data_IF_299032626680
#
_entry.id   IF_299032626680
#
_cell.length_a   1.000
_cell.length_b   1.000
_cell.length_c   1.000
_cell.angle_alpha   90.00
_cell.angle_beta   90.00
_cell.angle_gamma   90.00
#
_symmetry.space_group_name_H-M   'P 1'
#
loop_
_entity.id
_entity.type
_entity.pdbx_description
1 polymer ?
#
# COMPACT_ATOMS: atom_id res chain seq x y z
N UNK A 1 11.14 6.15 14.73
CA UNK A 1 10.54 5.46 15.23
C UNK A 1 9.06 6.91 16.58
N UNK A 2 9.26 7.83 16.74
CA UNK A 2 8.17 8.45 17.52
C UNK A 2 7.28 9.85 16.09
N UNK A 3 7.63 9.90 15.56
CA UNK A 3 6.89 10.69 14.51
C UNK A 3 5.57 10.32 13.71
N UNK A 4 6.10 8.88 13.23
CA UNK A 4 4.82 8.41 13.11
C UNK A 4 3.84 8.31 13.61
N UNK A 5 3.68 7.52 15.30
CA UNK A 5 3.18 7.34 16.06
C UNK A 5 2.28 8.65 16.52
N UNK A 6 2.74 10.15 16.58
CA UNK A 6 2.42 11.10 16.96
C UNK A 6 1.82 11.71 15.71
N UNK A 7 2.01 11.17 14.47
CA UNK A 7 1.30 11.53 13.20
C UNK A 7 -0.04 11.06 12.96
N UNK A 8 -0.20 9.47 13.48
CA UNK A 8 -0.99 8.69 13.13
C UNK A 8 -2.55 9.74 13.93
N UNK A 9 -2.40 10.27 15.22
CA UNK A 9 -3.46 10.92 15.54
C UNK A 9 -3.85 11.97 14.98
N UNK A 10 -3.36 12.47 14.21
CA UNK A 10 -3.37 13.47 13.20
C UNK A 10 -4.16 13.45 12.01
N UNK A 11 -3.96 12.13 11.68
CA UNK A 11 -3.59 11.66 10.12
C UNK A 11 -5.38 11.09 9.49
N UNK A 12 -6.16 10.25 10.60
CA UNK A 12 -7.09 9.73 10.29
C UNK A 12 -8.38 10.36 9.49
N UNK A 13 -8.45 11.72 10.34
CA UNK A 13 -9.83 11.98 9.56
C UNK A 13 -10.13 12.75 8.86
N UNK A 14 -9.04 14.02 8.29
CA UNK A 14 -8.79 15.13 7.22
C UNK A 14 -8.13 14.19 5.92
N UNK A 15 -7.43 13.21 5.96
CA UNK A 15 -6.32 12.66 4.67
C UNK A 15 -7.58 11.22 4.19
N UNK A 16 -8.09 10.58 5.07
CA UNK A 16 -9.25 9.41 4.99
C UNK A 16 -10.33 10.21 3.89
N UNK A 17 -10.72 11.23 4.16
CA UNK A 17 -11.34 11.81 2.98
C UNK A 17 -11.26 12.27 1.79
N UNK A 18 -9.56 12.56 1.96
CA UNK A 18 -8.60 13.15 0.49
C UNK A 18 -8.70 11.92 -0.20
N UNK A 19 -8.49 10.92 0.59
CA UNK A 19 -7.93 9.35 -0.32
C UNK A 19 -8.58 8.87 -0.62
N UNK A 20 -10.21 8.92 -0.24
CA UNK A 20 -11.40 7.91 -0.01
C UNK A 20 -11.47 7.12 -1.42
N UNK A 21 -12.05 8.12 -2.32
CA UNK A 21 -11.90 7.77 -3.70
C UNK A 21 -11.10 6.53 -4.42
N UNK A 22 -9.71 7.48 -3.95
CA UNK A 22 -8.67 6.60 -4.61
C UNK A 22 -7.92 5.33 -3.71
N UNK A 23 -8.51 5.15 -2.77
CA UNK A 23 -8.32 4.13 -1.52
C UNK A 23 -9.56 2.80 -2.56
N UNK A 24 -10.80 3.35 -2.76
CA UNK A 24 -11.86 2.52 -3.38
C UNK A 24 -11.54 2.41 -4.76
N UNK A 25 -10.60 3.37 -5.65
CA UNK A 25 -10.16 2.58 -6.99
C UNK A 25 -9.37 1.99 -6.99
N UNK A 26 -8.50 1.73 -5.78
CA UNK A 26 -7.10 0.47 -5.66
C UNK A 26 -8.26 -0.44 -5.40
N UNK A 27 -8.80 -0.84 -4.52
CA UNK A 27 -9.86 -1.98 -4.30
C UNK A 27 -10.20 -2.94 -5.41
N UNK A 28 -10.92 -1.53 -6.38
CA UNK A 28 -11.75 -2.07 -7.19
C UNK A 28 -10.99 -2.49 -8.40
N UNK A 29 -9.17 -2.13 -8.26
CA UNK A 29 -8.72 -2.65 -9.31
C UNK A 29 -7.79 -4.15 -8.97
N UNK A 30 -7.94 -4.39 -7.73
CA UNK A 30 -7.17 -5.57 -7.25
C UNK A 30 -8.31 -6.92 -8.04
N UNK A 31 -9.69 -6.75 -8.46
CA UNK A 31 -10.21 -7.64 -8.90
C UNK A 31 -10.66 -8.80 -8.12
N UNK A 32 -10.76 -8.95 -6.97
CA UNK A 32 -11.24 -9.57 -5.72
C UNK A 32 -11.87 -10.96 -6.28
N UNK A 33 -11.58 -12.01 -6.17
CA UNK A 33 -12.35 -13.10 -6.09
C UNK A 33 -12.20 -14.12 -4.62
N UNK A 34 -13.54 -14.49 -3.99
CA UNK A 34 -13.31 -15.84 -2.96
C UNK A 34 -12.18 -16.37 -2.88
N UNK A 35 -11.74 -16.93 -1.72
CA UNK A 35 -9.84 -17.27 -1.32
C UNK A 35 -8.89 -16.87 -1.78
N UNK A 36 -9.03 -15.22 -2.22
CA UNK A 36 -7.36 -15.17 -2.24
C UNK A 36 -6.81 -14.42 -1.10
N UNK A 37 -5.52 -14.07 -1.48
CA UNK A 37 -4.53 -14.33 -0.06
C UNK A 37 -4.31 -12.68 -0.82
N UNK A 38 -4.06 -11.54 0.01
CA UNK A 38 -4.21 -10.02 -0.13
C UNK A 38 -3.22 -9.67 1.32
N UNK A 39 -1.86 -8.86 0.37
CA UNK A 39 -1.16 -8.14 1.24
C UNK A 39 -1.51 -6.69 0.85
N UNK A 40 -1.72 -5.88 2.09
CA UNK A 40 -1.12 -4.53 2.35
C UNK A 40 -0.28 -4.12 3.14
N UNK A 41 0.75 -3.51 1.87
CA UNK A 41 2.41 -3.11 2.64
C UNK A 41 2.06 -1.68 2.63
N UNK A 42 2.31 -1.29 4.48
CA UNK A 42 2.54 -0.10 4.44
C UNK A 42 1.16 0.38 5.03
N UNK A 43 0.27 -0.35 5.40
CA UNK A 43 -1.17 -0.37 5.99
C UNK A 43 -1.66 0.72 6.34
N UNK A 44 -1.06 1.06 7.50
CA UNK A 44 -1.10 2.19 8.37
C UNK A 44 -2.14 1.65 9.33
N UNK A 45 -3.18 2.70 9.77
CA UNK A 45 -4.29 2.39 10.85
C UNK A 45 -5.11 1.62 9.52
N UNK A 46 -5.13 0.50 8.44
CA UNK A 46 -5.86 -0.35 7.74
C UNK A 46 -6.53 0.79 6.95
N UNK A 47 -6.59 1.90 6.51
CA UNK A 47 -7.42 2.60 6.18
C UNK A 47 -8.05 2.20 4.81
N UNK A 48 -7.01 1.02 4.06
CA UNK A 48 -7.77 0.43 3.10
C UNK A 48 -8.52 -1.14 3.11
N UNK A 49 -8.80 -1.36 4.45
CA UNK A 49 -9.49 -2.18 4.72
C UNK A 49 -11.00 -2.52 4.49
N UNK A 50 -11.50 -1.20 4.88
CA UNK A 50 -13.15 -0.89 4.83
C UNK A 50 -13.60 -0.97 3.36
N UNK A 51 -12.07 -0.73 2.07
CA UNK A 51 -12.68 -0.80 0.87
C UNK A 51 -12.12 -2.10 0.00
N UNK A 52 -11.39 -2.62 0.50
CA UNK A 52 -10.76 -4.02 0.15
C UNK A 52 -12.15 -5.10 0.68
N UNK A 53 -12.02 -5.11 1.92
CA UNK A 53 -13.24 -5.73 2.65
C UNK A 53 -15.01 -5.67 2.41
N UNK A 54 -14.73 -4.43 1.48
CA UNK A 54 -16.07 -4.06 1.24
C UNK A 54 -16.69 -4.75 0.05
N UNK A 55 -15.93 -5.38 -0.57
CA UNK A 55 -15.90 -5.87 -2.18
C UNK A 55 -16.81 -6.94 -1.74
N UNK A 56 -17.12 -7.76 -0.84
CA UNK A 56 -18.17 -9.01 0.26
C UNK A 56 -17.75 -9.82 -0.51
N UNK A 57 -16.11 -10.07 -0.67
CA UNK A 57 -15.38 -11.35 -0.76
C UNK A 57 -14.60 -12.12 0.26
N UNK A 58 -14.91 -13.83 0.38
CA UNK A 58 -14.24 -14.12 1.55
C UNK A 58 -12.87 -14.44 1.09
N UNK A 59 -11.73 -13.47 1.55
CA UNK A 59 -10.49 -13.36 1.51
C UNK A 59 -10.03 -13.05 2.65
N UNK A 60 -8.27 -13.99 2.46
CA UNK A 60 -7.31 -14.05 3.74
C UNK A 60 -6.93 -12.35 3.30
N UNK A 61 -6.55 -11.49 4.69
CA UNK A 61 -5.98 -10.33 4.29
C UNK A 61 -4.79 -10.05 5.18
N UNK A 62 -3.50 -9.47 4.64
CA UNK A 62 -2.66 -9.74 5.58
C UNK A 62 -1.92 -8.07 5.63
N UNK A 63 -2.32 -7.47 6.89
CA UNK A 63 -1.50 -6.05 6.93
C UNK A 63 -0.07 -6.34 7.46
N UNK A 64 0.82 -5.49 6.95
CA UNK A 64 1.94 -5.17 7.60
C UNK A 64 2.19 -3.13 7.85
N UNK A 65 3.05 -3.21 8.95
CA UNK A 65 3.53 -1.63 8.76
C UNK A 65 4.82 -1.67 9.69
N UNK A 66 5.62 -0.48 9.46
CA UNK A 66 6.82 -0.21 10.49
C UNK A 66 6.34 -0.13 11.95
N UNK A 67 5.36 0.81 11.79
CA UNK A 67 5.22 1.49 13.06
C UNK A 67 3.95 0.67 13.72
N UNK A 68 4.46 0.16 15.24
CA UNK A 68 3.41 -0.41 16.13
C UNK A 68 2.30 0.20 16.55
N UNK A 69 2.29 1.39 16.70
CA UNK A 69 0.89 2.85 16.77
C UNK A 69 0.50 2.50 15.85
N UNK A 70 0.98 2.48 14.42
CA UNK A 70 -0.14 1.87 13.46
C UNK A 70 -1.06 0.92 13.19
N UNK A 71 -0.11 -0.21 13.69
CA UNK A 71 -0.78 -1.34 13.76
C UNK A 71 -2.00 -1.90 15.19
N UNK A 72 -1.39 -0.90 15.97
CA UNK A 72 -2.26 -0.66 17.37
C UNK A 72 -4.02 -0.17 16.67
N UNK A 73 -3.88 0.69 16.29
CA UNK A 73 -5.17 1.65 15.37
C UNK A 73 -5.84 0.78 14.80
N UNK A 74 -4.88 -0.19 13.78
CA UNK A 74 -5.50 -1.17 12.71
C UNK A 74 -6.57 -2.08 13.32
N UNK A 75 -5.73 -2.57 14.59
CA UNK A 75 -6.53 -3.96 14.79
C UNK A 75 -7.58 -3.61 15.71
N UNK A 76 -7.79 -2.20 16.49
CA UNK A 76 -8.99 -1.89 17.13
C UNK A 76 -9.94 -1.48 15.71
N UNK A 77 -9.58 -1.55 14.42
CA UNK A 77 -10.43 -1.59 13.25
C UNK A 77 -10.88 -2.67 13.05
N UNK A 78 -10.39 -3.75 13.18
CA UNK A 78 -10.21 -4.96 12.80
C UNK A 78 -11.45 -5.32 13.78
N UNK A 79 -11.30 -5.18 15.07
CA UNK A 79 -12.25 -5.42 16.52
C UNK A 79 -13.61 -4.99 16.05
N UNK A 80 -13.51 -3.99 15.27
CA UNK A 80 -14.45 -3.03 15.84
C UNK A 80 -15.68 -3.22 14.43
N UNK A 81 -15.22 -3.66 13.82
CA UNK A 81 -15.85 -3.44 13.02
C UNK A 81 -16.02 -5.22 12.30
N UNK A 82 -15.61 -6.42 12.97
CA UNK A 82 -15.55 -7.34 12.88
C UNK A 82 -15.34 -8.63 12.36
N UNK A 83 -13.87 -7.85 11.21
CA UNK A 83 -13.77 -8.54 10.11
C UNK A 83 -12.81 -9.89 10.09
N UNK A 84 -13.37 -10.55 9.37
CA UNK A 84 -12.60 -11.99 9.99
C UNK A 84 -11.52 -12.21 8.53
N UNK A 85 -10.48 -13.17 8.99
CA UNK A 85 -9.62 -13.41 8.05
C UNK A 85 -8.60 -12.50 7.99
N UNK A 86 -8.14 -11.59 8.57
CA UNK A 86 -7.46 -10.27 8.53
C UNK A 86 -6.56 -9.90 9.66
N UNK A 87 -5.42 -10.38 9.38
CA UNK A 87 -4.26 -10.76 10.12
C UNK A 87 -2.94 -9.43 9.84
N UNK A 88 -2.70 -9.19 11.05
CA UNK A 88 -1.31 -8.05 11.18
C UNK A 88 -0.72 -8.76 11.39
N UNK A 89 1.05 -7.72 11.41
CA UNK A 89 2.57 -8.41 12.03
C UNK A 89 3.19 -6.74 11.68
N UNK A 90 3.91 -7.04 12.53
CA UNK A 90 5.07 -5.79 12.54
C UNK A 90 6.28 -5.99 11.65
N UNK A 91 6.77 -5.28 10.85
CA UNK A 91 8.11 -5.61 9.85
C UNK A 91 8.45 -4.30 9.19
N UNK A 92 9.71 -4.33 8.88
CA UNK A 92 10.21 -3.35 8.00
C UNK A 92 10.43 -4.02 6.25
N UNK A 93 9.16 -2.73 5.87
CA UNK A 93 8.91 -3.58 4.17
C UNK A 93 10.44 -3.66 3.32
N UNK A 94 11.52 -3.47 4.02
CA UNK A 94 12.81 -3.27 3.31
C UNK A 94 13.33 -5.26 3.82
N UNK A 95 12.90 -5.45 4.87
CA UNK A 95 13.09 -6.96 5.37
C UNK A 95 11.76 -8.30 5.28
N UNK A 96 10.41 -7.85 4.37
CA UNK A 96 10.05 -8.80 3.48
C UNK A 96 10.16 -8.94 2.29
N UNK A 97 10.45 -10.36 2.17
CA UNK A 97 10.57 -11.21 1.38
C UNK A 97 10.07 -12.44 1.46
N UNK A 98 10.11 -13.15 0.09
CA UNK A 98 9.56 -15.13 0.03
C UNK A 98 10.07 -15.83 0.85
N UNK A 99 11.35 -15.39 0.96
CA UNK A 99 12.04 -16.04 2.09
C UNK A 99 12.69 -15.75 3.56
N UNK A 100 11.75 -14.73 3.57
CA UNK A 100 11.67 -14.52 5.35
C UNK A 100 10.34 -14.43 5.98
N UNK A 101 9.32 -14.05 4.94
CA UNK A 101 7.73 -14.20 5.00
C UNK A 101 7.14 -15.10 5.78
N UNK A 102 7.89 -16.60 6.15
CA UNK A 102 7.59 -17.15 6.71
C UNK A 102 8.09 -17.10 8.75
N UNK A 103 9.00 -16.31 8.74
CA UNK A 103 9.54 -15.33 9.89
C UNK A 103 8.42 -14.55 10.60
N UNK A 104 7.50 -13.75 10.06
CA UNK A 104 6.38 -13.04 10.44
C UNK A 104 4.76 -13.64 10.61
N UNK A 105 4.47 -14.58 9.57
CA UNK A 105 3.15 -15.25 9.63
C UNK A 105 3.53 -16.49 9.72
N UNK A 106 3.75 -17.19 10.21
CA UNK A 106 4.53 -18.59 10.72
C UNK A 106 4.10 -19.80 9.45
N UNK A 107 4.02 -18.97 8.44
CA UNK A 107 3.52 -20.06 6.68
C UNK A 107 4.41 -19.15 5.61
N UNK A 108 4.76 -20.44 4.89
CA UNK A 108 5.51 -19.92 3.82
C UNK A 108 4.43 -19.65 2.76
N UNK A 109 4.20 -18.64 1.90
CA UNK A 109 2.89 -18.22 1.50
C UNK A 109 3.33 -17.00 0.08
N UNK A 110 2.46 -17.03 -1.00
CA UNK A 110 2.74 -15.84 -1.94
C UNK A 110 1.26 -15.42 -1.80
N UNK A 111 1.20 -14.51 -2.28
CA UNK A 111 -0.09 -13.29 -2.84
C UNK A 111 -0.79 -13.49 -3.93
N UNK A 112 -1.74 -14.12 -4.26
CA UNK A 112 -2.31 -13.30 -4.77
C UNK A 112 -2.55 -12.33 -5.22
N UNK A 113 -2.42 -10.90 -4.48
CA UNK A 113 -3.03 -9.73 -4.54
C UNK A 113 -2.01 -9.06 -3.44
N UNK A 114 -1.18 -7.67 -3.98
CA UNK A 114 -0.44 -6.66 -3.11
C UNK A 114 -0.88 -5.52 -3.28
N UNK A 115 -1.46 -4.79 -2.50
CA UNK A 115 -1.56 -3.35 -2.56
C UNK A 115 -0.62 -2.60 -1.59
N UNK A 116 -0.60 -1.07 -2.18
CA UNK A 116 0.74 -0.40 -1.40
C UNK A 116 -0.03 1.36 -1.80
N UNK A 117 -0.88 1.89 -0.71
CA UNK A 117 -1.25 2.98 -1.15
C UNK A 117 -0.10 4.00 -0.20
N UNK A 118 0.59 4.88 -0.61
CA UNK A 118 1.01 6.07 -0.16
C UNK A 118 2.38 5.54 0.78
N UNK A 119 2.96 4.62 0.09
CA UNK A 119 4.05 3.67 0.63
C UNK A 119 5.25 4.06 0.67
N UNK A 120 5.53 3.44 -0.96
CA UNK A 120 6.87 3.84 -1.46
C UNK A 120 7.40 4.88 -1.26
N UNK A 121 6.70 6.32 -1.08
CA UNK A 121 6.93 7.44 -1.85
C UNK A 121 8.30 7.70 -0.13
N UNK A 122 7.55 6.91 0.60
CA UNK A 122 8.77 7.18 2.12
C UNK A 122 8.95 6.05 2.75
N UNK A 123 9.16 4.80 1.93
CA UNK A 123 9.83 3.55 1.90
C UNK A 123 11.49 3.86 1.56
N UNK A 124 12.43 3.54 2.36
CA UNK A 124 14.06 3.63 1.73
C UNK A 124 13.78 2.48 0.91
N UNK A 125 14.81 2.64 -0.12
CA UNK A 125 15.06 1.32 -1.08
C UNK A 125 14.11 0.81 -1.60
N UNK A 126 13.22 1.52 -2.34
CA UNK A 126 11.84 1.42 -2.45
C UNK A 126 11.57 0.59 -3.85
N UNK A 127 12.26 0.27 -4.52
CA UNK A 127 12.78 -0.39 -5.77
C UNK A 127 13.36 -1.50 -5.43
N UNK A 128 14.31 -2.08 -4.48
CA UNK A 128 14.50 -3.15 -3.91
C UNK A 128 13.42 -3.92 -2.77
N UNK A 129 12.48 -2.69 -2.50
CA UNK A 129 10.95 -3.36 -1.82
C UNK A 129 9.89 -3.42 -2.88
N UNK A 130 9.68 -3.05 -3.96
CA UNK A 130 9.03 -3.33 -5.32
C UNK A 130 9.67 -4.56 -5.80
N UNK A 131 10.43 -4.53 -6.02
CA UNK A 131 11.22 -5.81 -6.58
C UNK A 131 10.39 -7.44 -5.77
N UNK A 132 10.99 -7.24 -4.27
CA UNK A 132 10.54 -8.15 -3.36
C UNK A 132 9.03 -8.16 -3.51
N UNK A 133 8.19 -7.03 -3.71
CA UNK A 133 6.60 -7.59 -3.14
C UNK A 133 6.50 -8.50 -4.69
N UNK A 134 6.78 -8.03 -6.01
CA UNK A 134 6.53 -8.95 -7.30
C UNK A 134 7.03 -10.47 -7.46
N UNK A 135 8.48 -10.39 -6.72
CA UNK A 135 8.67 -11.51 -6.65
C UNK A 135 7.95 -12.70 -5.35
N UNK A 136 6.96 -12.06 -4.41
CA UNK A 136 5.95 -12.31 -3.51
C UNK A 136 4.43 -12.72 -4.63
N UNK A 137 4.36 -12.45 -5.30
CA UNK A 137 3.21 -12.78 -6.13
C UNK A 137 3.11 -14.10 -6.53
N UNK A 138 1.84 -14.67 -6.69
CA UNK A 138 1.79 -16.00 -7.31
C UNK A 138 1.61 -15.56 -8.94
N UNK A 139 1.59 -16.53 -9.18
CA UNK A 139 1.51 -16.93 -11.23
C UNK A 139 0.27 -15.65 -11.36
N UNK A 140 -0.06 -15.20 -12.43
CA UNK A 140 -0.72 -14.01 -12.75
C UNK A 140 -1.05 -12.96 -11.42
N UNK A 141 -0.38 -13.25 -10.42
CA UNK A 141 -1.28 -12.22 -9.10
C UNK A 141 -0.40 -10.54 -9.33
N UNK A 142 -1.54 -9.81 -8.89
CA UNK A 142 -1.74 -8.35 -9.25
C UNK A 142 -0.71 -7.63 -8.01
N UNK A 143 -0.38 -6.98 -8.50
CA UNK A 143 0.12 -5.17 -7.38
C UNK A 143 -0.29 -3.92 -7.80
N UNK A 144 -0.76 -3.83 -6.96
CA UNK A 144 -1.34 -2.62 -7.37
C UNK A 144 -1.01 -1.35 -6.17
N UNK A 145 -0.48 -0.36 -6.90
CA UNK A 145 0.03 0.84 -6.43
C UNK A 145 -0.23 2.32 -6.72
N UNK A 146 -0.62 2.91 -5.50
CA UNK A 146 -0.94 4.32 -5.37
C UNK A 146 -0.12 5.05 -4.49
N UNK A 147 0.27 5.93 -5.47
CA UNK A 147 1.45 6.95 -4.51
C UNK A 147 1.38 8.42 -5.31
N UNK A 148 2.20 9.26 -5.00
CA UNK A 148 2.06 10.49 -5.13
C UNK A 148 3.59 11.15 -6.43
N UNK A 149 2.97 11.59 -7.17
CA UNK A 149 4.27 12.11 -8.04
C UNK A 149 4.19 13.95 -8.00
N UNK A 150 5.51 14.34 -8.12
CA UNK A 150 5.98 15.57 -8.45
C UNK A 150 6.72 15.75 -9.32
N UNK A 151 6.16 16.51 -10.59
CA UNK A 151 7.41 16.25 -11.86
C UNK A 151 8.31 17.32 -11.51
N UNK A 152 7.69 18.36 -10.83
CA UNK A 152 8.47 20.15 -10.42
C UNK A 152 7.90 20.03 -8.84
N UNK A 153 9.46 20.74 -7.88
CA UNK A 153 9.15 20.89 -6.57
C UNK A 153 8.55 22.41 -6.52
N UNK A 154 7.27 22.32 -6.31
CA UNK A 154 6.80 23.75 -5.92
C UNK A 154 6.62 24.19 -3.80
N UNK A 155 6.44 24.93 -3.16
CA UNK A 155 5.95 24.98 -1.91
C UNK A 155 5.15 24.08 -1.17
N UNK A 156 4.21 23.28 -1.92
CA UNK A 156 3.03 22.36 -1.55
C UNK A 156 4.05 21.16 -1.38
N UNK A 157 4.32 21.15 -2.60
CA UNK A 157 5.33 19.54 -2.87
C UNK A 157 6.61 19.63 -1.64
N UNK A 158 7.35 20.40 -1.34
CA UNK A 158 8.01 20.64 -0.48
C UNK A 158 7.56 20.29 1.11
N UNK A 159 6.47 20.60 1.33
CA UNK A 159 5.74 21.20 2.49
C UNK A 159 5.51 19.42 3.02
N UNK A 160 4.50 19.04 1.38
CA UNK A 160 3.78 17.68 1.72
C UNK A 160 5.61 16.76 2.18
N UNK A 161 6.44 16.85 1.27
CA UNK A 161 7.73 16.02 1.55
C UNK A 161 8.09 15.82 3.06
N UNK A 162 8.28 17.19 3.87
CA UNK A 162 8.47 17.72 4.98
C UNK A 162 7.86 17.04 6.12
N UNK A 163 6.71 16.96 6.04
CA UNK A 163 5.51 16.27 6.87
C UNK A 163 5.99 14.89 6.29
N UNK A 164 5.36 14.30 5.25
CA UNK A 164 5.27 12.93 5.12
C UNK A 164 6.69 12.22 5.03
N UNK A 165 7.78 13.14 5.47
CA UNK A 165 9.39 12.34 5.09
C UNK A 165 9.33 11.46 3.69
N UNK A 166 8.09 11.84 3.05
CA UNK A 166 8.48 11.43 1.13
C UNK A 166 9.32 11.87 0.35
N UNK A 167 9.80 11.03 -0.73
CA UNK A 167 10.24 11.76 -1.92
C UNK A 167 9.28 11.34 -3.06
N UNK A 168 8.76 12.70 -3.35
CA UNK A 168 7.77 12.32 -4.72
C UNK A 168 8.17 12.59 -5.55
N UNK A 169 9.42 12.16 -6.20
CA UNK A 169 10.17 12.91 -7.58
C UNK A 169 10.30 11.12 -8.38
N UNK A 170 9.76 10.25 -7.04
CA UNK A 170 10.35 8.39 -7.55
C UNK A 170 9.34 8.24 -8.70
N UNK A 171 9.74 7.92 -9.99
CA UNK A 171 8.62 7.19 -10.82
C UNK A 171 8.63 6.04 -10.58
N UNK A 172 7.93 5.74 -9.19
CA UNK A 172 7.44 4.25 -8.87
C UNK A 172 6.81 3.48 -10.14
N UNK A 173 5.81 3.41 -10.93
CA UNK A 173 5.25 3.17 -12.14
C UNK A 173 6.06 2.72 -13.23
N UNK A 174 7.51 3.00 -13.48
CA UNK A 174 8.37 2.84 -14.25
C UNK A 174 9.15 1.44 -13.67
N UNK A 175 9.35 1.34 -12.56
CA UNK A 175 10.24 -0.11 -11.90
C UNK A 175 9.12 -1.13 -12.03
N UNK A 176 7.46 -0.66 -11.65
CA UNK A 176 6.36 -1.91 -11.89
C UNK A 176 6.41 -2.32 -13.44
N UNK A 177 6.32 -1.06 -14.44
CA UNK A 177 5.90 -1.49 -15.68
C UNK A 177 7.31 -2.25 -16.49
N UNK A 178 8.67 -2.20 -16.08
CA UNK A 178 9.53 -2.85 -16.38
C UNK A 178 9.56 -4.44 -16.24
N UNK A 179 8.98 -4.26 -14.34
CA UNK A 179 9.08 -5.58 -14.02
C UNK A 179 7.58 -6.62 -13.95
N UNK A 180 6.58 -6.28 -14.66
CA UNK A 180 5.22 -6.75 -14.68
C UNK A 180 5.00 -7.25 -16.31
N UNK A 181 3.63 -7.36 -16.74
CA UNK A 181 2.87 -7.82 -17.46
C UNK A 181 1.28 -6.98 -17.45
N UNK A 182 0.61 -6.38 -18.16
CA UNK A 182 -0.92 -6.07 -18.35
C UNK A 182 -0.83 -4.77 -17.96
N UNK A 183 0.50 -4.11 -17.38
CA UNK A 183 0.42 -3.04 -17.10
C UNK A 183 -0.32 -1.79 -17.26
N UNK A 184 -1.14 -1.03 -16.26
CA UNK A 184 -2.11 -0.40 -16.56
C UNK A 184 -1.39 0.92 -15.03
N UNK A 185 -1.93 2.37 -15.87
CA UNK A 185 -1.34 3.35 -15.07
C UNK A 185 -2.20 4.53 -15.54
N UNK A 186 -2.96 5.34 -14.19
CA UNK A 186 -3.93 6.31 -14.77
C UNK A 186 -3.65 7.50 -13.53
N UNK A 187 -3.70 8.68 -13.29
CA UNK A 187 -4.32 9.59 -12.76
C UNK A 187 -5.13 9.87 -11.68
N UNK A 188 -5.29 9.65 -10.81
CA UNK A 188 -6.79 9.46 -9.93
C UNK A 188 -6.79 11.26 -9.99
N UNK A 189 -8.22 11.68 -9.65
CA UNK A 189 -9.03 13.25 -9.93
C UNK A 189 -8.43 13.69 -8.55
N UNK A 190 -7.45 14.19 -8.11
CA UNK A 190 -7.23 14.54 -6.75
C UNK A 190 -6.25 15.83 -7.23
N UNK A 191 -7.10 17.24 -6.29
CA UNK A 191 -5.77 18.54 -6.45
C UNK A 191 -4.74 18.09 -5.99
N UNK A 192 -3.94 18.59 -6.99
CA UNK A 192 -2.19 18.23 -6.97
C UNK A 192 -1.69 19.38 -5.60
N UNK A 193 -2.23 20.38 -5.47
CA UNK A 193 -1.62 21.21 -4.17
C UNK A 193 -2.18 20.69 -2.80
N UNK A 194 -3.25 19.55 -2.96
CA UNK A 194 -3.71 19.13 -1.64
C UNK A 194 -2.55 18.30 -1.02
N UNK A 195 -1.97 17.43 -2.26
CA UNK A 195 -1.33 16.11 -2.05
C UNK A 195 0.52 16.46 -2.30
N UNK A 196 0.62 17.77 -3.12
CA UNK A 196 2.26 17.77 -3.24
C UNK A 196 2.44 17.38 -5.02
N UNK A 197 1.95 17.61 -5.30
CA UNK A 197 1.99 16.42 -6.98
C UNK A 197 0.61 15.74 -7.39
N UNK A 198 0.71 14.90 -8.74
CA UNK A 198 0.05 14.06 -9.23
C UNK A 198 -0.33 12.83 -8.45
N UNK A 199 -1.14 12.54 -7.94
CA UNK A 199 -2.06 11.04 -7.29
C UNK A 199 -1.52 10.17 -8.19
N UNK A 200 -1.34 9.19 -8.61
CA UNK A 200 -1.70 7.90 -9.47
C UNK A 200 -1.65 6.55 -8.50
N UNK A 201 -2.76 5.76 -9.85
CA UNK A 201 -2.40 4.46 -9.70
C UNK A 201 -1.73 3.91 -11.27
N UNK A 202 -1.23 2.74 -10.40
CA UNK A 202 -0.55 1.89 -11.32
C UNK A 202 -0.54 -0.02 -10.59
N UNK A 203 -1.09 -0.50 -12.00
CA UNK A 203 -1.22 -2.17 -11.81
C UNK A 203 0.14 -2.49 -12.94
N UNK A 204 0.37 -3.60 -12.26
CA UNK A 204 1.45 -4.78 -12.72
C UNK A 204 0.89 -6.11 -12.47
N UNK A 205 0.91 -6.80 -13.56
CA UNK A 205 0.78 -8.30 -13.13
C UNK A 205 2.29 -9.37 -13.16
N UNK A 206 2.24 -9.87 -12.27
CA UNK A 206 3.71 -11.12 -12.00
C UNK A 206 3.67 -11.34 -13.43
N UNK A 207 5.21 -11.82 -14.44
CA UNK A 207 5.09 -12.00 -15.56
C UNK A 207 5.47 -13.75 -15.22
N UNK A 208 4.58 -14.53 -16.01
CA UNK A 208 5.19 -15.63 -15.65
C UNK A 208 6.35 -15.94 -16.17
N UNK A 209 6.81 -17.19 -15.04
CA UNK A 209 8.56 -17.90 -15.80
C UNK A 209 8.64 -18.63 -16.30
#
# INVERSE_FOLDING_TARGET
MKWYDIFSNFYDHSLEKLYFSSRKRAAELLDLKDNLTVLDIACGTGANFKHILGCNKNIFLYGTDYSAGMLEKCQIQIERNGWPNTFLFQADARDIKYSTIEIHIKKKIKFDRIICVLGLSVIPQWEMVLENLIEMLEENGKIIIVDVFAEKRDFNTWLVEKIAKADLNRKIWQTLQTNTSNFHYEYLPIKESKVGGKLFVAVGTKKPI
#
